data_IF_723982656102
#
_entry.id   IF_723982656102
#
_cell.length_a   1.000
_cell.length_b   1.000
_cell.length_c   1.000
_cell.angle_alpha   90.00
_cell.angle_beta   90.00
_cell.angle_gamma   90.00
#
_symmetry.space_group_name_H-M   'P 1'
#
loop_
_entity.id
_entity.type
_entity.pdbx_description
1 polymer ?
#
# COMPACT_ATOMS: atom_id res chain seq x y z
N UNK A 1 -6.16 -19.56 -11.69
CA UNK A 1 -7.40 -17.92 -11.71
C UNK A 1 -6.12 -17.00 -12.52
N UNK A 2 -6.16 -16.24 -13.40
CA UNK A 2 -5.85 -15.36 -13.44
C UNK A 2 -6.08 -14.16 -12.33
N UNK A 3 -4.50 -13.76 -12.21
CA UNK A 3 -4.88 -12.33 -11.02
C UNK A 3 -4.58 -11.22 -12.08
N UNK A 4 -5.83 -10.54 -12.16
CA UNK A 4 -5.66 -8.74 -12.89
C UNK A 4 -5.56 -7.47 -11.97
N UNK A 5 -4.64 -6.39 -12.20
CA UNK A 5 -4.98 -5.12 -11.83
C UNK A 5 -5.71 -3.84 -12.27
N UNK A 6 -6.36 -3.71 -11.24
CA UNK A 6 -7.44 -2.79 -11.78
C UNK A 6 -7.34 -1.48 -10.40
N UNK A 7 -7.87 -0.06 -11.09
CA UNK A 7 -8.03 1.13 -10.27
C UNK A 7 -9.23 0.57 -9.75
N UNK A 8 -9.18 1.13 -7.87
CA UNK A 8 -9.58 0.77 -6.99
C UNK A 8 -10.93 1.65 -6.78
N UNK A 9 -12.28 0.80 -6.70
CA UNK A 9 -13.31 1.56 -6.02
C UNK A 9 -13.60 1.41 -4.77
N UNK A 10 -14.85 1.86 -4.13
CA UNK A 10 -15.44 2.48 -2.85
C UNK A 10 -15.77 0.28 -2.77
N UNK A 11 -16.26 -0.52 -3.34
CA UNK A 11 -16.80 -1.24 -3.00
C UNK A 11 -15.67 -2.04 -2.74
N UNK A 12 -14.55 -2.14 -2.66
CA UNK A 12 -13.26 -2.93 -2.89
C UNK A 12 -12.88 -2.84 -1.41
N UNK A 13 -13.43 -1.95 -0.90
CA UNK A 13 -12.94 -1.27 0.66
C UNK A 13 -12.78 -2.86 1.71
N UNK A 14 -14.41 -3.47 1.67
CA UNK A 14 -14.38 -4.24 2.93
C UNK A 14 -13.38 -5.13 2.52
N UNK A 15 -13.46 -6.15 1.08
CA UNK A 15 -11.82 -7.06 1.32
C UNK A 15 -10.89 -6.67 1.46
N UNK A 16 -10.60 -5.24 1.04
CA UNK A 16 -9.21 -4.58 1.27
C UNK A 16 -8.91 -5.35 2.77
N UNK A 17 -9.87 -4.48 4.05
CA UNK A 17 -10.00 -4.20 5.18
C UNK A 17 -9.65 -5.94 5.82
N UNK A 18 -10.22 -7.17 5.17
CA UNK A 18 -10.38 -8.25 5.68
C UNK A 18 -8.88 -8.28 5.37
N UNK A 19 -8.57 -8.39 4.14
CA UNK A 19 -6.79 -8.40 3.70
C UNK A 19 -6.17 -8.19 4.93
N UNK A 20 -5.90 -6.65 5.48
CA UNK A 20 -5.06 -5.99 6.37
C UNK A 20 -5.02 -6.87 7.51
N UNK A 21 -6.41 -6.94 8.16
CA UNK A 21 -6.15 -8.18 9.19
C UNK A 21 -5.75 -9.26 9.16
N UNK A 22 -5.90 -10.10 8.23
CA UNK A 22 -5.33 -11.22 7.67
C UNK A 22 -3.39 -11.26 7.58
N UNK A 23 -3.40 -9.70 7.47
CA UNK A 23 -1.76 -9.63 6.72
C UNK A 23 -1.15 -9.23 8.43
N UNK A 24 -1.72 -8.44 8.69
CA UNK A 24 -1.19 -7.57 10.00
C UNK A 24 -1.45 -8.16 11.72
N UNK A 25 -2.49 -8.59 11.73
CA UNK A 25 -2.80 -9.73 12.44
C UNK A 25 -1.67 -10.92 13.42
N UNK A 26 -0.50 -10.50 13.43
CA UNK A 26 0.20 -11.89 13.62
C UNK A 26 0.80 -11.17 14.32
N UNK A 27 1.74 -12.13 14.46
CA UNK A 27 3.05 -12.43 15.82
C UNK A 27 4.01 -11.01 15.56
N UNK A 28 4.37 -11.43 14.07
CA UNK A 28 5.17 -10.17 13.37
C UNK A 28 4.85 -9.30 13.58
N UNK A 29 3.66 -8.34 13.38
CA UNK A 29 3.00 -7.38 13.15
C UNK A 29 2.75 -6.85 14.39
N UNK A 30 2.08 -7.70 15.72
CA UNK A 30 1.75 -7.47 16.55
C UNK A 30 0.79 -6.34 16.50
N UNK A 31 -0.23 -6.27 15.54
CA UNK A 31 -1.96 -5.79 15.35
C UNK A 31 -2.86 -6.11 15.53
N UNK A 32 -3.41 -5.50 16.26
CA UNK A 32 -5.28 -6.35 16.17
C UNK A 32 -5.63 -5.14 16.20
N UNK A 33 -5.95 -5.23 14.50
CA UNK A 33 -6.70 -4.21 13.56
C UNK A 33 -8.81 -5.20 13.76
N UNK A 34 -9.47 -4.57 14.41
CA UNK A 34 -11.13 -4.98 14.00
C UNK A 34 -11.25 -4.60 12.75
N UNK A 35 -12.13 -5.46 11.97
CA UNK A 35 -12.75 -5.14 10.69
C UNK A 35 -13.25 -3.59 10.61
N UNK A 36 -14.11 -3.32 12.05
CA UNK A 36 -14.89 -2.13 11.26
C UNK A 36 -13.62 -1.21 11.38
N UNK A 37 -12.65 -0.94 12.29
CA UNK A 37 -11.18 0.39 12.17
C UNK A 37 -10.36 -0.01 10.77
N UNK A 38 -9.87 -1.48 10.98
CA UNK A 38 -9.07 -1.34 9.07
C UNK A 38 -10.36 -0.50 8.10
N UNK A 39 -11.90 -1.24 7.92
CA UNK A 39 -12.48 -0.43 7.32
C UNK A 39 -12.61 1.23 7.33
N UNK A 40 -12.79 1.65 8.64
CA UNK A 40 -12.62 3.14 8.46
C UNK A 40 -10.59 3.84 7.98
N UNK A 41 -10.31 2.93 8.60
CA UNK A 41 -8.75 3.73 8.22
C UNK A 41 -8.43 3.52 6.63
N UNK A 42 -8.92 2.41 6.14
CA UNK A 42 -8.49 2.09 4.56
C UNK A 42 -10.03 3.51 3.89
N UNK A 43 -10.80 3.99 4.60
CA UNK A 43 -12.06 4.82 4.15
C UNK A 43 -11.37 5.85 4.00
N UNK A 44 -10.74 6.66 4.72
CA UNK A 44 -10.23 7.68 5.18
C UNK A 44 -8.99 8.01 4.05
N UNK A 45 -8.53 6.97 3.45
CA UNK A 45 -7.78 7.25 2.55
C UNK A 45 -7.90 7.57 0.99
N UNK A 46 -9.11 6.44 1.14
CA UNK A 46 -9.60 6.37 -0.12
C UNK A 46 -10.45 7.81 -0.53
N UNK A 47 -10.86 8.52 0.70
CA UNK A 47 -11.46 9.76 0.35
C UNK A 47 -10.73 11.01 0.52
N UNK A 48 -9.20 10.13 0.48
CA UNK A 48 -8.04 11.79 0.41
C UNK A 48 -8.40 12.26 -1.00
N UNK A 49 -7.83 13.29 -0.78
CA UNK A 49 -8.16 14.22 -2.04
C UNK A 49 -6.75 13.50 -2.87
N UNK A 50 -6.75 13.63 -4.28
CA UNK A 50 -5.68 12.95 -5.39
C UNK A 50 -5.35 11.31 -4.94
N UNK A 51 -5.91 10.34 -4.18
CA UNK A 51 -6.11 9.39 -3.64
C UNK A 51 -5.57 8.47 -5.18
N UNK A 52 -4.74 7.47 -4.64
CA UNK A 52 -4.36 6.55 -6.38
C UNK A 52 -4.01 5.21 -5.26
N UNK A 53 -5.10 4.24 -6.15
CA UNK A 53 -5.61 3.31 -5.58
C UNK A 53 -5.36 2.15 -6.66
N UNK A 54 -5.19 0.75 -6.15
CA UNK A 54 -5.29 -0.38 -7.22
C UNK A 54 -5.51 -1.43 -6.31
N UNK A 55 -6.03 -2.65 -7.02
CA UNK A 55 -6.22 -3.63 -6.47
C UNK A 55 -5.83 -5.29 -7.17
N UNK A 56 -5.68 -6.06 -6.66
CA UNK A 56 -6.06 -7.27 -7.68
C UNK A 56 -6.77 -8.08 -7.49
N UNK A 57 -7.41 -8.95 -8.30
CA UNK A 57 -8.35 -9.22 -8.78
C UNK A 57 -8.45 -10.70 -9.52
N UNK A 58 -8.97 -11.48 -8.79
CA UNK A 58 -8.93 -13.03 -9.54
C UNK A 58 -9.86 -13.27 -10.11
N UNK A 59 -11.25 -12.69 -10.51
CA UNK A 59 -12.01 -13.02 -10.76
C UNK A 59 -13.34 -13.02 -10.12
N UNK A 60 -12.90 -13.77 -8.60
CA UNK A 60 -14.39 -13.85 -7.80
C UNK A 60 -13.97 -13.08 -6.87
N UNK A 61 -12.51 -12.48 -6.37
CA UNK A 61 -12.82 -11.62 -4.98
C UNK A 61 -11.10 -10.74 -5.25
N UNK A 62 -11.20 -9.59 -4.40
CA UNK A 62 -9.74 -8.87 -4.70
C UNK A 62 -9.02 -9.51 -3.75
N UNK A 63 -7.77 -9.66 -3.98
CA UNK A 63 -6.94 -10.13 -3.03
C UNK A 63 -5.30 -9.86 -2.80
N UNK A 64 -5.03 -8.35 -3.03
CA UNK A 64 -4.30 -7.78 -2.84
C UNK A 64 -4.64 -6.17 -3.00
N UNK A 65 -4.32 -5.17 -2.51
CA UNK A 65 -4.20 -4.29 -2.66
C UNK A 65 -3.15 -2.81 -1.94
N UNK A 66 -3.19 -1.37 -2.54
CA UNK A 66 -2.54 -0.57 -2.84
C UNK A 66 -3.47 0.96 -2.59
N UNK A 67 -3.08 1.48 -1.36
CA UNK A 67 -3.56 2.83 -0.99
C UNK A 67 -2.25 3.82 -0.93
N UNK A 68 -2.63 4.81 -1.96
CA UNK A 68 -1.66 5.94 -2.01
C UNK A 68 -2.11 7.42 -2.09
N UNK A 69 -1.45 8.24 -2.55
CA UNK A 69 -1.90 9.68 -2.55
C UNK A 69 -0.45 10.30 -3.36
N UNK A 70 -1.11 11.35 -4.45
CA UNK A 70 -0.46 12.24 -4.89
C UNK A 70 0.01 13.32 -3.88
N UNK A 71 1.44 13.25 -3.51
CA UNK A 71 1.94 14.22 -2.30
C UNK A 71 2.65 15.30 -3.00
N UNK A 72 1.38 16.98 -2.69
CA UNK A 72 2.50 17.75 -3.38
C UNK A 72 3.73 18.25 -2.95
N UNK A 73 4.53 18.48 -3.27
CA UNK A 73 6.07 19.04 -2.89
C UNK A 73 6.49 20.16 -3.77
N UNK A 74 7.53 20.72 -3.16
CA UNK A 74 7.64 22.72 -3.86
C UNK A 74 8.05 22.44 -5.54
N UNK A 75 8.87 21.14 -5.98
CA UNK A 75 9.60 21.21 -6.88
C UNK A 75 8.65 20.33 -7.60
N UNK A 76 8.16 19.11 -7.28
CA UNK A 76 7.64 18.48 -7.93
C UNK A 76 6.55 16.69 -7.00
N UNK A 77 5.71 16.84 -7.23
CA UNK A 77 4.60 16.10 -6.51
C UNK A 77 5.31 14.86 -6.73
N UNK A 78 4.91 13.44 -5.54
CA UNK A 78 5.40 12.24 -5.31
C UNK A 78 4.37 11.28 -4.96
N UNK A 79 4.04 10.35 -4.88
CA UNK A 79 3.38 9.42 -4.92
C UNK A 79 3.54 8.79 -3.38
N UNK A 80 3.26 9.09 -2.67
CA UNK A 80 3.26 8.46 -1.16
C UNK A 80 2.30 7.03 -1.10
N UNK A 81 2.83 6.12 -0.77
CA UNK A 81 2.07 4.73 -0.26
C UNK A 81 1.43 4.94 1.13
N UNK A 82 0.65 5.03 1.11
CA UNK A 82 -0.22 4.37 2.87
C UNK A 82 0.08 3.05 3.65
N UNK A 83 -0.69 2.06 2.39
CA UNK A 83 -0.86 0.75 2.65
C UNK A 83 -0.57 0.13 1.41
N UNK A 84 -0.15 -1.02 1.69
CA UNK A 84 -0.11 -2.09 0.17
C UNK A 84 0.08 -3.78 1.07
N UNK A 85 -0.81 -4.31 0.51
CA UNK A 85 -0.80 -5.80 1.02
C UNK A 85 -1.71 -6.97 0.35
N UNK A 86 -1.08 -8.13 0.33
CA UNK A 86 -1.29 -9.04 -0.67
C UNK A 86 -2.12 -10.07 0.13
N UNK A 87 -2.67 -11.12 0.22
CA UNK A 87 -3.26 -11.95 0.87
C UNK A 87 -1.87 -13.20 1.07
N UNK A 88 -1.74 -13.11 2.22
CA UNK A 88 -0.91 -14.27 3.29
C UNK A 88 -0.23 -15.36 2.09
N UNK A 89 -1.62 -16.32 1.60
CA UNK A 89 -1.41 -17.55 0.71
C UNK A 89 -0.88 -16.56 -0.62
N UNK A 90 -0.78 -16.12 -0.99
CA UNK A 90 -0.39 -15.48 -2.40
C UNK A 90 1.00 -14.29 -2.41
N UNK A 91 1.57 -13.88 -0.88
CA UNK A 91 2.44 -13.36 -1.12
C UNK A 91 4.35 -14.39 -1.57
N UNK A 92 5.14 -13.42 -1.70
CA UNK A 92 6.42 -14.19 -2.45
C UNK A 92 6.01 -14.49 -4.03
N UNK A 93 5.10 -14.01 -4.64
CA UNK A 93 4.70 -14.32 -6.24
C UNK A 93 4.81 -13.49 -7.29
N UNK A 94 5.29 -12.19 -6.69
CA UNK A 94 5.14 -11.33 -7.60
C UNK A 94 4.13 -9.72 -7.13
N UNK A 95 3.19 -10.25 -6.92
CA UNK A 95 1.88 -9.32 -6.81
C UNK A 95 1.97 -8.34 -6.25
N UNK A 96 2.92 -8.27 -4.96
CA UNK A 96 3.63 -6.70 -4.28
C UNK A 96 3.75 -6.19 -6.19
N UNK A 97 4.87 -6.78 -6.74
CA UNK A 97 5.48 -6.01 -6.85
C UNK A 97 4.71 -5.44 -8.62
N UNK A 98 3.66 -6.60 -8.88
CA UNK A 98 2.40 -5.83 -9.40
C UNK A 98 1.72 -4.60 -9.13
N UNK A 99 1.42 -3.88 -7.79
CA UNK A 99 0.83 -2.86 -7.12
C UNK A 99 1.81 -1.95 -7.41
N UNK A 100 3.20 -2.03 -7.56
CA UNK A 100 3.99 -1.28 -7.27
C UNK A 100 3.91 -0.41 -8.77
N UNK A 101 4.04 -1.79 -9.63
CA UNK A 101 4.46 -1.40 -11.05
C UNK A 101 3.29 -0.34 -11.42
N UNK A 102 1.91 -0.49 -11.00
CA UNK A 102 0.91 -0.21 -11.52
C UNK A 102 1.15 1.88 -11.09
N UNK A 103 1.32 1.84 -9.52
CA UNK A 103 1.88 3.07 -9.27
C UNK A 103 3.06 3.61 -10.34
N UNK A 104 4.09 2.88 -10.41
CA UNK A 104 5.14 3.93 -11.28
C UNK A 104 4.52 3.93 -12.71
N UNK A 105 3.66 3.33 -13.20
CA UNK A 105 3.20 3.72 -13.88
C UNK A 105 2.13 4.94 -14.36
N UNK A 106 1.86 5.18 -13.43
CA UNK A 106 0.92 6.24 -12.68
C UNK A 106 1.56 7.32 -12.60
N UNK A 107 2.77 7.73 -11.72
CA UNK A 107 3.81 8.10 -11.88
C UNK A 107 4.47 8.94 -13.29
N UNK A 108 4.79 7.57 -13.89
CA UNK A 108 5.52 8.19 -15.11
C UNK A 108 4.50 8.31 -16.38
N UNK A 109 2.98 8.67 -16.11
CA UNK A 109 2.27 9.40 -17.14
C UNK A 109 2.16 10.61 -16.95
N UNK A 110 1.99 10.71 -15.64
CA UNK A 110 1.61 12.42 -15.18
C UNK A 110 3.10 13.27 -15.01
N UNK A 111 4.78 12.38 -15.18
CA UNK A 111 5.80 12.74 -15.31
C UNK A 111 5.74 13.32 -13.66
N UNK A 112 5.58 12.90 -12.39
CA UNK A 112 5.81 12.89 -11.19
C UNK A 112 7.19 12.51 -10.52
N UNK A 113 7.79 13.29 -9.55
CA UNK A 113 9.43 12.70 -9.20
C UNK A 113 9.61 10.90 -8.87
N UNK A 114 8.24 10.64 -8.23
CA UNK A 114 9.26 9.35 -7.98
C UNK A 114 7.82 8.49 -6.59
N UNK A 115 8.10 7.50 -5.99
CA UNK A 115 7.16 7.06 -4.90
C UNK A 115 8.23 6.81 -3.72
N UNK A 116 7.21 7.23 -2.33
CA UNK A 116 7.53 7.16 -1.19
C UNK A 116 7.04 5.96 -0.08
N UNK A 117 7.35 6.25 1.06
CA UNK A 117 6.47 5.19 2.11
C UNK A 117 7.16 5.10 2.81
N UNK A 118 6.94 4.82 4.53
CA UNK A 118 7.49 4.32 5.63
C UNK A 118 6.93 2.93 5.62
N UNK A 119 7.97 1.83 6.51
CA UNK A 119 7.55 0.71 6.80
C UNK A 119 8.68 0.79 8.29
N UNK A 120 8.33 -0.50 8.74
CA UNK A 120 8.80 -1.11 10.03
C UNK A 120 10.37 -1.78 9.59
N UNK A 121 11.27 -1.02 10.20
CA UNK A 121 12.62 -1.19 9.98
C UNK A 121 12.86 -3.27 9.88
N UNK A 122 12.40 -3.61 10.94
CA UNK A 122 12.58 -4.90 11.61
C UNK A 122 11.35 -6.12 11.06
N UNK A 123 10.63 -5.41 9.86
CA UNK A 123 9.65 -6.28 9.54
C UNK A 123 10.57 -7.01 7.99
N UNK A 124 10.29 -8.17 7.27
CA UNK A 124 10.80 -8.11 5.80
C UNK A 124 10.51 -7.16 5.28
N UNK A 125 9.42 -6.73 5.03
CA UNK A 125 9.28 -5.21 3.64
C UNK A 125 10.05 -4.89 3.60
N UNK A 126 11.38 -3.79 4.34
CA UNK A 126 12.19 -3.31 3.40
C UNK A 126 13.26 -4.14 2.84
N UNK A 127 13.45 -5.46 2.71
CA UNK A 127 14.08 -6.21 1.76
C UNK A 127 13.46 -6.38 0.25
N UNK A 128 11.73 -6.54 0.30
CA UNK A 128 10.92 -5.81 -0.58
C UNK A 128 11.10 -5.21 -1.26
N UNK A 129 10.89 -4.10 -0.46
CA UNK A 129 10.91 -2.64 -1.20
C UNK A 129 12.59 -2.29 -1.69
N UNK A 130 13.78 -2.57 -1.35
CA UNK A 130 14.60 -2.68 -1.87
C UNK A 130 15.20 -3.21 -2.87
N UNK A 131 14.67 -4.45 -3.18
CA UNK A 131 14.66 -5.66 -4.32
C UNK A 131 13.73 -4.78 -5.58
N UNK A 132 12.96 -3.84 -5.19
CA UNK A 132 12.02 -3.23 -6.45
C UNK A 132 12.66 -1.53 -6.48
N UNK A 133 14.03 -1.23 -5.97
CA UNK A 133 14.90 -0.14 -6.35
C UNK A 133 14.31 1.18 -5.22
N UNK A 134 13.46 0.98 -3.90
CA UNK A 134 13.90 1.57 -2.79
C UNK A 134 15.09 1.79 -1.60
N UNK A 135 15.42 3.18 -1.38
CA UNK A 135 16.57 3.06 -1.09
C UNK A 135 16.03 3.97 0.38
N UNK A 136 17.03 3.56 1.49
CA UNK A 136 16.72 4.52 2.82
C UNK A 136 16.73 6.13 2.57
N UNK A 137 15.91 6.96 3.06
CA UNK A 137 15.97 8.08 3.09
C UNK A 137 16.92 8.15 4.67
N UNK A 138 18.24 8.53 4.50
CA UNK A 138 19.03 8.65 6.02
C UNK A 138 18.63 9.96 6.62
N UNK A 139 18.15 11.04 6.03
CA UNK A 139 18.30 12.41 6.67
C UNK A 139 16.77 11.99 7.76
N UNK A 140 15.61 11.42 7.10
CA UNK A 140 14.33 11.41 7.81
C UNK A 140 14.23 10.34 8.87
N UNK A 141 13.82 11.00 10.24
CA UNK A 141 13.17 10.00 11.17
C UNK A 141 11.68 10.35 11.32
N UNK A 142 11.46 8.87 11.74
CA UNK A 142 9.80 9.52 12.15
C UNK A 142 10.04 9.52 13.62
N UNK A 143 9.31 10.24 14.39
CA UNK A 143 9.73 10.83 15.74
C UNK A 143 7.80 10.99 16.36
N UNK A 144 7.61 10.06 17.25
CA UNK A 144 6.27 9.68 18.18
C UNK A 144 6.60 10.79 19.29
N UNK A 145 5.32 11.33 20.30
CA UNK A 145 5.42 11.64 21.43
C UNK A 145 3.88 11.67 22.07
N UNK A 146 4.08 10.38 23.25
CA UNK A 146 3.11 10.28 24.31
C UNK A 146 2.24 11.47 25.02
N UNK A 147 1.00 11.57 24.80
CA UNK A 147 0.52 12.64 25.55
C UNK A 147 -0.32 12.33 26.71
#
# INVERSE_FOLDING_TARGET
MEITIRKMEQADIPACADILCSVYNNEMWQCRWSTEVATEYLTDFFNRNKFVGYVLDNGEEIVGGIFAHEKVWWNNSEVFVEEMFVKPELQRKGYGSMLLGAVEEYISKKGLAGITLSTNKYAPAPLFYKKNGFVDCEHVIFMAKEV
#
